data_IF_640770006796
#
_entry.id   IF_640770006796
#
_cell.length_a   1.000
_cell.length_b   1.000
_cell.length_c   1.000
_cell.angle_alpha   90.00
_cell.angle_beta   90.00
_cell.angle_gamma   90.00
#
_symmetry.space_group_name_H-M   'P 1'
#
loop_
_entity.id
_entity.type
_entity.pdbx_description
1 polymer ?
#
# COMPACT_ATOMS: atom_id res chain seq x y z
N UNK A 1 50.50 -34.44 60.93
CA UNK A 1 50.24 -34.83 60.02
C UNK A 1 49.07 -34.61 59.23
N UNK A 2 49.04 -34.34 57.99
CA UNK A 2 47.65 -33.59 57.45
C UNK A 2 46.38 -34.55 56.90
N UNK A 3 45.58 -33.90 57.20
CA UNK A 3 44.34 -35.17 56.63
C UNK A 3 44.28 -35.07 54.84
N UNK A 4 43.87 -36.44 54.27
CA UNK A 4 43.80 -36.48 53.23
C UNK A 4 42.36 -35.48 52.76
N UNK A 5 42.69 -35.01 52.06
CA UNK A 5 41.57 -34.29 50.70
C UNK A 5 41.43 -35.26 49.97
N UNK A 6 39.67 -35.91 50.02
CA UNK A 6 38.86 -36.29 49.01
C UNK A 6 37.81 -35.34 48.45
N UNK A 7 38.21 -35.16 47.25
CA UNK A 7 37.28 -33.99 46.27
C UNK A 7 35.47 -34.22 46.10
N UNK A 8 34.80 -33.34 46.91
CA UNK A 8 33.38 -33.10 46.59
C UNK A 8 33.95 -33.26 44.90
N UNK A 9 32.93 -33.90 44.73
CA UNK A 9 32.38 -34.60 43.34
C UNK A 9 31.01 -33.40 43.23
N UNK A 10 31.39 -32.38 42.52
CA UNK A 10 29.87 -31.26 42.19
C UNK A 10 29.15 -31.89 41.17
N UNK A 11 28.15 -32.65 41.44
CA UNK A 11 26.94 -32.61 40.09
C UNK A 11 26.57 -31.19 39.42
N UNK A 12 27.23 -30.55 38.94
CA UNK A 12 26.69 -29.55 38.07
C UNK A 12 25.98 -30.63 37.11
N UNK A 13 24.95 -31.05 37.79
CA UNK A 13 23.88 -31.87 37.16
C UNK A 13 23.76 -31.24 35.53
N UNK A 14 23.94 -32.10 34.33
CA UNK A 14 23.97 -32.32 33.27
C UNK A 14 22.88 -31.83 32.99
N UNK A 15 23.03 -30.41 32.42
CA UNK A 15 21.65 -29.38 31.24
C UNK A 15 21.30 -30.52 29.97
N UNK A 16 20.40 -31.72 30.30
CA UNK A 16 19.99 -32.77 29.59
C UNK A 16 19.19 -31.26 28.58
N UNK A 17 19.95 -30.77 27.64
CA UNK A 17 19.30 -30.35 26.71
C UNK A 17 18.13 -31.65 25.88
N UNK A 18 17.38 -30.84 24.96
CA UNK A 18 16.69 -32.02 24.29
C UNK A 18 17.47 -32.29 23.49
N UNK A 19 17.63 -33.52 22.39
CA UNK A 19 18.45 -33.71 21.55
C UNK A 19 17.19 -33.29 20.23
N UNK A 20 18.22 -32.41 19.19
CA UNK A 20 17.97 -32.01 18.11
C UNK A 20 16.61 -32.91 17.23
N UNK A 21 17.27 -33.71 17.57
CA UNK A 21 16.29 -35.17 16.72
C UNK A 21 14.76 -34.91 17.32
N UNK A 22 14.34 -34.49 18.34
CA UNK A 22 13.35 -34.56 18.93
C UNK A 22 12.41 -32.79 18.14
N UNK A 23 12.42 -32.47 17.23
CA UNK A 23 12.13 -31.40 16.73
C UNK A 23 12.47 -29.53 17.60
N UNK A 24 13.20 -29.52 18.68
CA UNK A 24 13.40 -28.80 19.84
C UNK A 24 14.42 -27.98 19.39
N UNK A 25 14.49 -27.02 18.03
CA UNK A 25 15.69 -26.29 17.77
C UNK A 25 16.18 -25.44 18.86
N UNK A 26 16.98 -24.87 18.81
CA UNK A 26 18.31 -23.71 19.76
C UNK A 26 17.08 -22.59 19.55
N UNK A 27 16.24 -22.39 21.40
CA UNK A 27 15.71 -20.63 21.31
C UNK A 27 16.22 -19.71 20.86
N UNK A 28 15.59 -19.61 19.32
CA UNK A 28 16.42 -17.96 18.85
C UNK A 28 16.98 -16.85 20.26
N UNK A 29 17.90 -16.79 19.94
CA UNK A 29 18.33 -15.39 20.71
C UNK A 29 17.61 -14.21 20.58
N UNK A 30 17.26 -12.81 21.71
CA UNK A 30 16.82 -11.76 21.54
C UNK A 30 17.42 -11.12 20.28
N UNK A 31 19.23 -10.92 20.38
CA UNK A 31 19.54 -10.79 19.36
C UNK A 31 19.05 -11.22 18.00
N UNK A 32 19.06 -12.35 17.45
CA UNK A 32 18.95 -13.20 16.56
C UNK A 32 17.49 -12.42 16.08
N UNK A 33 16.80 -12.25 16.79
CA UNK A 33 15.12 -11.97 16.82
C UNK A 33 15.05 -10.28 16.22
N UNK A 34 15.83 -9.73 17.11
CA UNK A 34 15.67 -8.07 16.81
C UNK A 34 15.93 -7.96 15.05
N UNK A 35 17.20 -8.76 14.52
CA UNK A 35 17.92 -8.41 14.04
C UNK A 35 16.68 -9.19 12.64
N UNK A 36 16.02 -10.16 12.71
CA UNK A 36 14.79 -10.53 11.96
C UNK A 36 13.84 -9.79 11.75
N UNK A 37 13.09 -8.98 12.89
CA UNK A 37 12.65 -7.66 12.60
C UNK A 37 13.26 -6.97 11.73
N UNK A 38 14.89 -6.15 12.14
CA UNK A 38 15.00 -4.90 11.21
C UNK A 38 15.31 -5.54 9.94
N UNK A 39 15.68 -7.29 9.22
CA UNK A 39 15.54 -7.06 7.81
C UNK A 39 14.26 -7.17 7.60
N UNK A 40 12.94 -7.41 8.39
CA UNK A 40 11.71 -7.53 7.64
C UNK A 40 11.29 -8.86 7.61
N UNK A 41 12.07 -9.61 8.10
CA UNK A 41 11.80 -11.68 8.11
C UNK A 41 10.68 -12.15 9.10
N UNK A 42 11.19 -10.93 10.31
CA UNK A 42 9.58 -11.36 10.99
C UNK A 42 8.76 -9.99 11.55
N UNK A 43 7.48 -9.98 11.38
CA UNK A 43 7.21 -8.80 11.52
C UNK A 43 6.72 -8.05 13.08
N UNK A 44 6.90 -7.10 13.41
CA UNK A 44 6.34 -6.32 14.07
C UNK A 44 5.25 -7.28 15.39
N UNK A 45 5.02 -7.27 16.48
CA UNK A 45 4.07 -7.33 17.28
C UNK A 45 3.08 -5.79 17.10
N UNK A 46 1.82 -6.08 17.10
CA UNK A 46 0.93 -4.43 16.99
C UNK A 46 0.82 -4.42 18.40
N UNK A 47 0.60 -5.55 19.97
CA UNK A 47 0.62 -5.55 20.96
C UNK A 47 1.31 -5.16 21.76
N UNK A 48 2.83 -4.94 21.15
CA UNK A 48 3.50 -4.38 21.89
C UNK A 48 3.70 -2.62 21.87
N UNK A 49 4.57 -2.04 22.40
CA UNK A 49 4.43 0.06 22.35
C UNK A 49 4.79 -0.31 21.37
N UNK A 50 6.33 -0.51 21.06
CA UNK A 50 6.95 -0.25 20.08
C UNK A 50 6.10 -0.92 18.70
N UNK A 51 5.53 -2.29 18.24
CA UNK A 51 4.93 -2.58 17.15
C UNK A 51 3.68 -1.27 16.90
N UNK A 52 3.23 -1.02 18.01
CA UNK A 52 2.13 -0.02 17.78
C UNK A 52 2.49 1.38 17.71
N UNK A 53 3.89 2.32 17.76
CA UNK A 53 4.30 3.02 17.44
C UNK A 53 5.31 2.91 15.95
N UNK A 54 5.56 2.06 15.72
CA UNK A 54 6.19 1.28 14.18
C UNK A 54 4.54 1.99 12.99
N UNK A 55 3.87 1.07 13.67
CA UNK A 55 1.98 1.41 12.87
C UNK A 55 1.65 2.87 12.61
N UNK A 56 1.94 3.53 12.80
CA UNK A 56 1.95 5.09 13.53
C UNK A 56 2.62 6.09 12.53
N UNK A 57 3.76 5.51 12.26
CA UNK A 57 4.67 6.08 11.30
C UNK A 57 4.79 6.17 10.15
N UNK A 58 4.22 5.05 9.62
CA UNK A 58 3.21 4.93 8.22
C UNK A 58 2.61 5.41 7.74
N UNK A 59 2.02 5.82 8.46
CA UNK A 59 0.32 6.93 8.43
C UNK A 59 0.90 7.99 7.51
N UNK A 60 2.61 8.84 7.82
CA UNK A 60 2.54 10.24 7.07
C UNK A 60 3.11 9.62 5.33
N UNK A 61 1.65 10.66 5.24
CA UNK A 61 1.96 10.38 3.69
C UNK A 61 3.04 11.32 3.18
N UNK A 62 4.49 10.16 2.28
CA UNK A 62 5.10 11.05 1.98
C UNK A 62 4.88 12.07 0.82
N UNK A 63 5.94 13.29 0.28
CA UNK A 63 4.88 14.43 -0.12
C UNK A 63 4.75 13.84 -2.23
N UNK A 64 5.31 12.63 -2.03
CA UNK A 64 5.21 12.25 -3.74
C UNK A 64 4.21 10.88 -3.65
N UNK A 65 3.41 10.52 -2.17
CA UNK A 65 2.63 9.89 -2.18
C UNK A 65 1.26 10.51 -2.34
N UNK A 66 1.55 11.87 -1.69
CA UNK A 66 0.29 12.99 -1.78
C UNK A 66 0.00 12.75 -3.45
N UNK A 67 1.15 12.89 -4.15
CA UNK A 67 0.36 12.82 -4.95
C UNK A 67 -0.44 11.88 -6.44
N UNK A 68 -0.24 10.50 -5.85
CA UNK A 68 -1.06 9.98 -5.96
C UNK A 68 -2.48 9.72 -4.79
N UNK A 69 -2.50 10.26 -4.09
CA UNK A 69 -3.57 10.13 -3.23
C UNK A 69 -4.56 11.03 -3.73
N UNK A 70 -3.93 12.41 -4.22
CA UNK A 70 -4.63 13.62 -5.00
C UNK A 70 -5.35 13.07 -6.02
N UNK A 71 -5.16 11.83 -6.90
CA UNK A 71 -5.29 11.42 -8.05
C UNK A 71 -5.26 12.30 -8.74
N UNK A 72 -5.44 11.43 -10.52
CA UNK A 72 -5.36 12.76 -11.89
C UNK A 72 -5.71 13.53 -11.70
N UNK A 73 -5.11 14.74 -11.72
CA UNK A 73 -6.08 16.13 -11.68
C UNK A 73 -6.90 15.87 -13.28
N UNK A 74 -7.94 16.65 -13.32
CA UNK A 74 -9.22 16.93 -14.38
C UNK A 74 -8.85 16.90 -15.65
N UNK A 75 -7.12 17.33 -15.62
CA UNK A 75 -6.33 17.03 -17.12
C UNK A 75 -6.47 15.61 -17.88
N UNK A 76 -6.48 15.09 -17.15
CA UNK A 76 -6.57 13.22 -17.57
C UNK A 76 -8.11 13.46 -18.44
N UNK A 77 -8.97 13.88 -18.01
CA UNK A 77 -10.69 14.33 -18.73
C UNK A 77 -10.51 14.53 -19.68
N UNK A 78 -9.89 15.10 -20.19
CA UNK A 78 -9.97 15.91 -21.48
C UNK A 78 -9.19 14.85 -22.65
N UNK A 79 -8.59 13.84 -22.24
CA UNK A 79 -7.88 12.96 -23.49
C UNK A 79 -9.32 11.61 -23.30
N UNK A 80 -10.41 11.97 -23.64
CA UNK A 80 -11.63 10.89 -23.35
C UNK A 80 -12.43 11.88 -24.55
N UNK A 81 -13.47 11.42 -25.42
CA UNK A 81 -15.10 11.53 -25.86
C UNK A 81 -15.48 11.49 -24.89
N UNK A 82 -16.60 13.47 -24.74
CA UNK A 82 -17.60 13.30 -23.97
C UNK A 82 -18.94 12.67 -23.40
N UNK A 83 -19.01 12.59 -24.84
CA UNK A 83 -20.38 11.16 -25.42
C UNK A 83 -19.75 10.10 -24.68
N UNK A 84 -18.74 9.34 -25.85
CA UNK A 84 -18.43 7.66 -25.75
C UNK A 84 -17.65 7.01 -24.16
N UNK A 85 -16.66 8.43 -23.98
CA UNK A 85 -15.61 8.18 -22.59
C UNK A 85 -14.90 7.32 -23.23
N UNK A 86 -14.43 7.43 -24.69
CA UNK A 86 -13.58 6.52 -25.36
C UNK A 86 -11.94 7.73 -25.78
N UNK A 87 -10.75 6.63 -25.11
CA UNK A 87 -9.20 7.65 -25.66
C UNK A 87 -9.58 8.21 -27.12
N UNK A 88 -9.15 9.88 -26.80
CA UNK A 88 -8.96 10.75 -28.30
C UNK A 88 -7.51 10.58 -28.86
N UNK A 89 -6.55 9.38 -27.99
CA UNK A 89 -5.35 9.72 -28.54
C UNK A 89 -4.97 9.13 -29.69
N UNK A 90 -6.15 8.16 -30.61
CA UNK A 90 -5.89 7.80 -32.23
C UNK A 90 -6.59 8.90 -33.03
N UNK A 91 -7.25 9.94 -32.99
CA UNK A 91 -8.12 10.27 -33.60
C UNK A 91 -7.43 11.64 -33.87
N UNK A 92 -7.29 11.93 -35.27
CA UNK A 92 -6.79 12.99 -35.78
C UNK A 92 -7.64 14.44 -35.91
N UNK A 93 -8.98 14.09 -35.92
CA UNK A 93 -9.83 15.43 -35.99
C UNK A 93 -10.74 15.45 -34.52
N UNK A 94 -9.98 15.99 -33.40
CA UNK A 94 -10.78 16.16 -31.89
C UNK A 94 -11.51 17.67 -32.46
N UNK A 95 -13.10 17.13 -32.20
CA UNK A 95 -14.16 18.55 -32.08
C UNK A 95 -14.08 19.31 -30.91
N UNK A 96 -13.82 20.26 -30.48
CA UNK A 96 -14.14 20.92 -29.17
C UNK A 96 -15.52 21.82 -29.48
N UNK A 97 -16.46 21.56 -28.51
CA UNK A 97 -17.83 22.63 -28.30
C UNK A 97 -18.12 22.81 -26.88
N UNK A 98 -18.82 23.98 -26.54
CA UNK A 98 -18.90 24.70 -25.26
C UNK A 98 -20.35 24.21 -25.13
N UNK A 99 -20.76 23.43 -24.05
CA UNK A 99 -21.76 23.10 -24.00
C UNK A 99 -22.42 23.26 -22.11
N UNK A 100 -23.07 24.49 -21.69
CA UNK A 100 -23.31 25.05 -20.42
C UNK A 100 -21.94 25.49 -19.96
N UNK A 101 -21.44 26.61 -20.52
CA UNK A 101 -20.38 26.99 -20.34
C UNK A 101 -18.89 26.18 -19.34
N UNK A 102 -19.11 24.97 -20.03
CA UNK A 102 -17.89 24.24 -20.22
C UNK A 102 -17.48 23.68 -21.15
N UNK A 103 -16.33 23.42 -21.96
CA UNK A 103 -15.44 22.79 -23.05
C UNK A 103 -15.34 21.64 -22.98
N UNK A 104 -16.20 21.16 -24.02
CA UNK A 104 -15.37 19.40 -24.19
C UNK A 104 -15.50 19.17 -25.81
N UNK A 105 -14.60 18.02 -25.70
CA UNK A 105 -13.48 17.01 -26.86
C UNK A 105 -14.90 16.20 -27.33
N UNK A 106 -14.88 15.59 -28.37
CA UNK A 106 -15.44 14.55 -29.05
C UNK A 106 -14.87 14.59 -30.27
N UNK A 107 -14.56 12.48 -30.65
CA UNK A 107 -14.14 12.09 -31.80
C UNK A 107 -14.91 12.45 -32.76
N UNK A 108 -16.20 13.04 -32.64
CA UNK A 108 -16.55 13.61 -34.27
C UNK A 108 -17.71 14.54 -33.74
N UNK A 109 -18.20 15.58 -34.88
CA UNK A 109 -19.11 16.36 -34.79
C UNK A 109 -20.82 16.03 -34.54
N UNK A 110 -20.87 14.36 -34.79
CA UNK A 110 -22.01 13.81 -34.58
C UNK A 110 -22.40 13.80 -33.13
N UNK A 111 -21.03 13.24 -31.83
CA UNK A 111 -20.88 13.12 -30.61
C UNK A 111 -21.06 14.63 -30.28
N UNK A 112 -20.62 15.64 -30.77
CA UNK A 112 -20.82 16.53 -29.61
C UNK A 112 -22.15 17.30 -30.32
N UNK A 113 -23.43 16.94 -31.03
CA UNK A 113 -24.77 17.05 -31.33
C UNK A 113 -25.38 16.15 -31.02
N UNK A 114 -25.12 14.94 -30.29
CA UNK A 114 -25.64 13.92 -29.22
C UNK A 114 -25.80 14.70 -27.82
N UNK A 115 -24.60 14.61 -27.41
CA UNK A 115 -24.16 15.57 -25.90
C UNK A 115 -25.20 16.73 -25.83
N UNK A 116 -25.01 17.18 -26.68
CA UNK A 116 -25.88 18.80 -26.72
C UNK A 116 -27.31 18.64 -26.65
N UNK A 117 -27.59 17.54 -27.47
CA UNK A 117 -29.35 16.73 -27.15
C UNK A 117 -30.05 16.40 -25.84
N UNK A 118 -28.58 15.31 -25.57
CA UNK A 118 -28.65 14.65 -23.96
C UNK A 118 -28.53 15.69 -23.10
N UNK A 119 -27.76 16.93 -22.98
CA UNK A 119 -27.88 17.79 -21.87
C UNK A 119 -29.47 18.94 -21.69
N UNK A 120 -29.61 19.26 -23.20
CA UNK A 120 -30.40 20.03 -23.14
C UNK A 120 -31.90 19.27 -22.76
N UNK A 121 -32.26 18.04 -22.88
CA UNK A 121 -33.54 17.39 -22.36
C UNK A 121 -33.10 16.71 -21.17
N UNK A 122 -32.05 16.42 -20.78
CA UNK A 122 -31.73 16.68 -18.90
C UNK A 122 -31.75 18.06 -18.17
N UNK A 123 -32.06 19.40 -18.98
CA UNK A 123 -32.60 20.07 -18.31
C UNK A 123 -33.57 20.63 -18.50
N UNK A 124 -34.05 20.22 -19.39
CA UNK A 124 -35.55 20.01 -19.41
C UNK A 124 -36.18 19.16 -18.52
N UNK A 125 -36.23 18.36 -17.99
CA UNK A 125 -36.48 17.15 -17.21
C UNK A 125 -36.53 17.94 -15.40
N UNK A 126 -35.17 18.64 -15.62
CA UNK A 126 -35.25 18.88 -13.71
C UNK A 126 -35.77 20.57 -13.63
N UNK A 127 -36.36 20.84 -14.57
CA UNK A 127 -37.31 21.60 -14.29
C UNK A 127 -38.65 21.55 -14.15
#
# INVERSE_FOLDING_TARGET
MAKAKRKAHNPHEDDVYPSEEQGISKEETTEEREKEMESGELPEDPLTEEGREALLDEDAIDPWEAGFAEGASEEGQHGKDALTGEPLMDVENVVEAEVEGKTYRFASKKNAEQFRQKKLTEKKKKK
#
